data_IF_509500464554
#
_entry.id   IF_509500464554
#
_cell.length_a   1.000
_cell.length_b   1.000
_cell.length_c   1.000
_cell.angle_alpha   90.00
_cell.angle_beta   90.00
_cell.angle_gamma   90.00
#
_symmetry.space_group_name_H-M   'P 1'
#
loop_
_entity.id
_entity.type
_entity.pdbx_description
1 polymer ?
#
# COMPACT_ATOMS: atom_id res chain seq x y z
N UNK A 1 9.59 19.40 19.53
CA UNK A 1 8.34 19.69 18.99
C UNK A 1 8.19 21.04 19.52
N UNK A 2 7.56 22.38 19.05
CA UNK A 2 7.59 23.49 19.76
C UNK A 2 6.97 23.64 20.32
N UNK A 3 5.93 24.94 20.89
CA UNK A 3 5.11 25.43 21.08
C UNK A 3 4.26 25.83 19.99
N UNK A 4 4.38 26.43 18.98
CA UNK A 4 3.58 27.03 17.93
C UNK A 4 3.10 25.25 17.34
N UNK A 5 4.39 24.45 17.07
CA UNK A 5 3.55 23.05 16.31
C UNK A 5 2.88 22.56 17.35
N UNK A 6 3.04 22.40 18.41
CA UNK A 6 1.65 22.07 19.77
C UNK A 6 0.09 22.57 19.35
N UNK A 7 0.69 24.21 19.36
CA UNK A 7 -0.98 24.59 19.12
C UNK A 7 -1.45 24.37 17.57
N UNK A 8 -0.36 24.12 16.35
CA UNK A 8 -1.02 23.90 15.30
C UNK A 8 -1.41 22.67 15.33
N UNK A 9 -0.61 21.41 15.76
CA UNK A 9 -1.60 19.72 16.23
C UNK A 9 -2.53 19.78 16.83
N UNK A 10 -2.68 20.44 18.07
CA UNK A 10 -4.05 20.99 18.82
C UNK A 10 -4.74 20.94 17.59
N UNK A 11 -4.77 22.52 17.34
CA UNK A 11 -5.66 22.85 16.01
C UNK A 11 -6.27 21.86 14.89
N UNK A 12 -5.26 21.56 14.40
CA UNK A 12 -5.52 20.33 13.46
C UNK A 12 -6.18 19.09 13.86
N UNK A 13 -6.06 18.73 15.02
CA UNK A 13 -6.34 17.31 15.41
C UNK A 13 -8.40 17.39 16.14
N UNK A 14 -8.06 18.79 16.58
CA UNK A 14 -9.80 19.19 17.27
C UNK A 14 -10.92 19.58 15.38
N UNK A 15 -9.75 20.33 14.70
CA UNK A 15 -10.92 20.17 13.27
C UNK A 15 -11.09 19.14 12.56
N UNK A 16 -9.94 17.96 12.77
CA UNK A 16 -10.06 16.57 12.05
C UNK A 16 -11.32 15.96 13.14
N UNK A 17 -11.41 16.02 14.60
CA UNK A 17 -12.50 15.00 14.84
C UNK A 17 -13.92 15.86 14.92
N UNK A 18 -13.85 17.03 14.94
CA UNK A 18 -15.14 17.74 14.75
C UNK A 18 -15.82 17.48 13.72
N UNK A 19 -14.69 17.60 12.16
CA UNK A 19 -15.30 17.38 10.63
C UNK A 19 -15.85 15.84 10.93
N UNK A 20 -14.92 15.12 10.96
CA UNK A 20 -15.25 13.59 11.38
C UNK A 20 -16.65 13.22 12.09
N UNK A 21 -17.36 13.94 13.12
CA UNK A 21 -18.29 13.83 13.99
C UNK A 21 -19.52 14.37 13.38
N UNK A 22 -19.06 15.36 13.02
CA UNK A 22 -20.39 15.81 12.43
C UNK A 22 -20.34 16.08 10.71
N UNK A 23 -19.75 15.75 9.66
CA UNK A 23 -19.46 15.74 8.15
C UNK A 23 -19.33 14.16 7.38
N UNK A 24 -18.14 13.83 8.27
CA UNK A 24 -17.43 12.74 8.23
C UNK A 24 -18.54 11.31 8.40
N UNK A 25 -18.92 10.97 9.32
CA UNK A 25 -19.43 10.00 10.20
C UNK A 25 -20.66 9.84 9.31
N UNK A 26 -21.49 11.04 9.56
CA UNK A 26 -22.76 10.99 9.06
C UNK A 26 -23.15 10.82 7.74
N UNK A 27 -22.25 11.35 6.88
CA UNK A 27 -22.22 10.42 4.93
C UNK A 27 -21.81 9.38 4.94
N UNK A 28 -20.88 8.91 5.55
CA UNK A 28 -20.60 7.40 5.08
C UNK A 28 -21.79 6.71 5.79
N UNK A 29 -22.46 6.97 6.99
CA UNK A 29 -23.67 6.33 8.12
C UNK A 29 -24.92 6.21 6.76
N UNK A 30 -24.92 7.41 6.39
CA UNK A 30 -26.11 7.52 4.85
C UNK A 30 -25.57 6.76 3.59
N UNK A 31 -24.41 6.51 3.58
CA UNK A 31 -24.11 5.75 2.17
C UNK A 31 -24.08 4.49 2.55
N UNK A 32 -23.92 3.45 3.54
CA UNK A 32 -24.28 2.61 4.33
C UNK A 32 -25.33 2.33 4.85
N UNK A 33 -26.23 2.46 5.12
CA UNK A 33 -27.97 2.46 4.53
C UNK A 33 -28.07 2.66 3.63
N UNK A 34 -27.74 3.37 2.87
CA UNK A 34 -28.33 2.98 0.74
C UNK A 34 -27.85 1.88 0.57
N UNK A 35 -26.76 1.18 0.60
CA UNK A 35 -25.97 -0.19 0.10
C UNK A 35 -26.35 -1.29 0.64
N UNK A 36 -26.49 -1.19 2.46
CA UNK A 36 -26.21 -2.54 3.20
C UNK A 36 -26.94 -2.70 4.18
N UNK A 37 -28.24 -2.39 3.59
CA UNK A 37 -29.83 -2.82 4.54
C UNK A 37 -29.89 -1.88 5.55
N UNK A 38 -30.57 -1.80 6.02
CA UNK A 38 -31.65 -1.18 7.22
C UNK A 38 -31.36 -1.53 8.28
N UNK A 39 -30.99 -2.18 9.00
CA UNK A 39 -30.34 -2.92 10.03
C UNK A 39 -28.39 -2.41 10.79
N UNK A 40 -28.26 -1.88 9.76
CA UNK A 40 -27.03 -1.12 10.07
C UNK A 40 -26.69 -0.15 11.69
N UNK A 41 -26.22 -0.33 12.58
CA UNK A 41 -25.68 0.07 13.78
C UNK A 41 -24.97 1.65 13.11
N UNK A 42 -25.15 2.86 13.92
CA UNK A 42 -25.04 3.67 13.90
C UNK A 42 -22.94 3.42 14.14
N UNK A 43 -22.00 4.06 13.44
CA UNK A 43 -20.44 3.68 13.50
C UNK A 43 -20.47 4.39 15.16
N UNK A 44 -20.71 5.49 15.20
CA UNK A 44 -20.56 5.69 16.95
C UNK A 44 -21.14 4.55 18.19
N UNK A 45 -21.62 3.72 17.67
CA UNK A 45 -21.96 2.90 18.35
C UNK A 45 -21.10 1.68 18.85
N UNK A 46 -21.02 0.80 17.09
CA UNK A 46 -20.23 0.25 16.71
C UNK A 46 -18.96 0.51 17.47
N UNK A 47 -18.13 1.49 17.50
CA UNK A 47 -17.15 2.09 17.98
C UNK A 47 -16.95 2.24 19.41
N UNK A 48 -18.18 2.61 20.10
CA UNK A 48 -18.03 2.31 21.57
C UNK A 48 -18.02 0.85 21.82
N UNK A 49 -19.16 -0.03 21.38
CA UNK A 49 -19.08 -0.98 21.82
C UNK A 49 -18.21 -2.32 21.33
N UNK A 50 -17.16 -1.85 20.42
CA UNK A 50 -16.32 -2.77 20.37
C UNK A 50 -15.03 -3.22 21.64
N UNK A 51 -15.45 -4.52 21.58
CA UNK A 51 -14.84 -5.17 22.66
C UNK A 51 -13.17 -5.64 21.85
N UNK A 52 -12.79 -5.99 21.19
CA UNK A 52 -11.61 -6.05 20.47
C UNK A 52 -11.50 -5.69 18.96
N UNK A 53 -10.31 -4.81 18.83
CA UNK A 53 -10.07 -4.75 17.98
C UNK A 53 -8.29 -5.03 17.16
N UNK A 54 -8.75 -6.33 16.05
CA UNK A 54 -7.22 -6.38 15.60
C UNK A 54 -6.86 -5.66 14.78
N UNK A 55 -5.99 -5.00 14.24
CA UNK A 55 -5.33 -3.91 13.41
C UNK A 55 -4.09 -4.51 12.67
N UNK A 56 -4.00 -4.44 11.44
CA UNK A 56 -2.88 -4.19 10.89
C UNK A 56 -1.72 -3.62 11.25
N UNK A 57 -1.70 -2.38 12.45
CA UNK A 57 -0.87 -1.91 12.62
C UNK A 57 0.65 -2.73 13.23
N UNK A 58 1.85 -2.09 13.03
CA UNK A 58 2.97 -2.94 13.28
C UNK A 58 3.61 -2.12 13.79
N UNK A 59 3.89 -2.46 15.33
CA UNK A 59 4.80 -1.73 16.78
C UNK A 59 6.11 -1.19 15.67
N UNK A 60 6.29 -2.50 14.85
CA UNK A 60 7.92 -1.59 14.28
C UNK A 60 7.97 -0.68 13.18
N UNK A 61 6.95 -0.71 12.42
CA UNK A 61 6.88 0.58 11.33
C UNK A 61 6.02 1.77 12.11
N UNK A 62 5.41 1.22 12.77
CA UNK A 62 4.19 2.74 12.52
C UNK A 62 4.62 3.28 14.30
N UNK A 63 4.24 4.82 13.82
CA UNK A 63 4.32 5.50 15.50
C UNK A 63 4.26 4.61 16.59
N UNK A 64 4.85 5.18 17.70
CA UNK A 64 4.85 4.55 18.70
C UNK A 64 3.53 5.14 19.60
N UNK A 65 2.68 4.53 19.85
CA UNK A 65 1.89 5.06 20.33
C UNK A 65 1.13 3.96 21.75
N UNK A 66 0.66 4.63 22.96
CA UNK A 66 0.01 3.85 24.00
C UNK A 66 -1.70 3.04 23.04
N UNK A 67 -1.33 1.83 23.18
CA UNK A 67 -2.72 1.37 22.83
C UNK A 67 -3.51 0.42 24.05
N UNK A 68 -4.72 0.82 24.52
CA UNK A 68 -5.57 0.34 24.82
C UNK A 68 -5.27 -1.33 25.02
N UNK A 69 -5.45 -2.40 25.73
CA UNK A 69 -5.39 -3.68 25.77
C UNK A 69 -6.40 -4.48 24.82
N UNK A 70 -7.57 -3.88 24.78
CA UNK A 70 -8.61 -4.25 23.70
C UNK A 70 -8.13 -4.08 22.03
N UNK A 71 -7.31 -3.65 21.65
CA UNK A 71 -6.49 -3.38 20.64
C UNK A 71 -5.49 -4.01 20.58
N UNK A 72 -5.97 -5.25 19.26
CA UNK A 72 -4.49 -6.39 19.30
C UNK A 72 -3.42 -5.50 17.83
N UNK A 73 -2.70 -5.21 18.02
CA UNK A 73 -1.52 -5.48 16.87
C UNK A 73 -1.31 -6.71 15.96
N UNK A 74 -1.58 -6.67 14.72
CA UNK A 74 -1.42 -8.23 14.20
C UNK A 74 -1.37 -6.91 12.37
N UNK A 75 -0.18 -6.49 12.51
CA UNK A 75 0.70 -6.22 11.67
C UNK A 75 1.02 -7.78 10.28
N UNK A 76 0.82 -7.37 9.07
CA UNK A 76 1.05 -8.38 7.73
C UNK A 76 -0.14 -9.76 8.07
N UNK A 77 -0.94 -9.48 8.28
CA UNK A 77 -1.61 -10.61 8.19
C UNK A 77 -2.55 -10.73 7.15
N UNK A 78 -2.61 -9.95 5.79
CA UNK A 78 -2.51 -10.34 4.65
C UNK A 78 -1.04 -10.82 3.99
N UNK A 79 -0.46 -10.86 4.64
CA UNK A 79 1.09 -11.60 4.35
C UNK A 79 0.90 -13.49 4.33
N UNK A 80 0.49 -13.98 3.28
CA UNK A 80 0.38 -15.30 2.83
C UNK A 80 1.64 -16.02 2.47
N UNK A 81 1.64 -17.21 3.05
CA UNK A 81 2.48 -17.99 2.41
C UNK A 81 2.76 -18.35 1.30
N UNK A 82 3.82 -17.89 0.85
CA UNK A 82 4.26 -17.74 -0.93
C UNK A 82 3.67 -19.06 -1.39
N UNK A 83 2.94 -18.70 -2.75
CA UNK A 83 2.02 -19.88 -3.85
C UNK A 83 2.96 -19.58 -5.33
N UNK A 84 2.80 -21.02 -5.62
CA UNK A 84 3.62 -21.32 -7.01
C UNK A 84 3.04 -20.12 -7.63
N UNK A 85 3.96 -19.55 -8.80
CA UNK A 85 3.74 -18.53 -10.17
C UNK A 85 3.10 -18.80 -10.79
N UNK A 86 2.38 -18.00 -11.28
CA UNK A 86 1.38 -18.94 -12.70
C UNK A 86 2.71 -19.07 -13.73
N UNK A 87 2.38 -19.96 -14.67
CA UNK A 87 3.34 -20.48 -15.40
C UNK A 87 4.05 -19.42 -16.56
N UNK A 88 2.86 -18.18 -16.90
CA UNK A 88 3.57 -17.46 -17.27
C UNK A 88 4.67 -16.11 -16.64
N UNK A 89 4.78 -15.77 -15.72
CA UNK A 89 5.45 -15.30 -15.07
C UNK A 89 6.52 -16.55 -14.32
N UNK A 90 6.24 -17.49 -13.86
CA UNK A 90 7.57 -18.51 -13.66
C UNK A 90 8.32 -18.12 -14.48
N UNK A 91 7.83 -18.64 -16.02
CA UNK A 91 8.86 -18.99 -16.89
C UNK A 91 10.02 -17.47 -17.00
N UNK A 92 9.17 -16.21 -16.94
CA UNK A 92 9.83 -15.06 -16.83
C UNK A 92 11.10 -14.87 -15.79
N UNK A 93 10.67 -15.47 -14.40
CA UNK A 93 11.17 -15.45 -13.43
C UNK A 93 12.41 -16.10 -13.54
N UNK A 94 12.28 -17.44 -13.46
CA UNK A 94 13.38 -18.57 -13.86
C UNK A 94 14.64 -17.96 -15.02
N UNK A 95 13.79 -17.68 -16.08
CA UNK A 95 15.07 -16.95 -17.39
C UNK A 95 16.13 -15.15 -16.75
N UNK A 96 15.39 -14.48 -15.80
CA UNK A 96 15.41 -13.59 -14.56
C UNK A 96 17.09 -13.58 -13.91
N UNK A 97 17.91 -13.81 -14.95
CA UNK A 97 19.71 -14.04 -14.56
C UNK A 97 20.23 -13.00 -13.43
N UNK A 98 19.46 -11.77 -13.36
CA UNK A 98 19.85 -10.67 -12.61
C UNK A 98 19.02 -10.05 -11.27
N UNK A 99 17.98 -11.25 -11.25
CA UNK A 99 16.97 -11.09 -10.49
C UNK A 99 15.71 -9.90 -10.73
N UNK A 100 15.00 -9.84 -9.90
CA UNK A 100 13.88 -9.16 -10.09
C UNK A 100 13.60 -7.60 -9.45
N UNK A 101 12.64 -6.87 -10.13
CA UNK A 101 12.50 -5.66 -9.29
C UNK A 101 10.66 -6.08 -9.39
N UNK A 102 10.36 -5.31 -8.37
CA UNK A 102 8.38 -4.99 -8.17
C UNK A 102 8.32 -4.08 -8.04
N UNK A 103 7.71 -2.84 -9.13
CA UNK A 103 7.31 -1.49 -9.16
C UNK A 103 5.58 -1.73 -9.46
N UNK A 104 5.13 -0.79 -8.08
CA UNK A 104 3.81 -0.67 -7.75
C UNK A 104 3.60 0.54 -6.91
N UNK A 105 2.30 0.95 -7.22
CA UNK A 105 1.54 2.62 -6.59
C UNK A 105 0.22 1.81 -5.62
N UNK A 106 0.11 0.53 -5.59
CA UNK A 106 -0.94 0.21 -4.43
C UNK A 106 -1.59 0.05 -6.28
N UNK A 107 -3.15 -0.17 -5.10
CA UNK A 107 -4.41 0.04 -5.83
C UNK A 107 -5.17 1.23 -5.39
N UNK A 108 -4.43 2.12 -5.15
CA UNK A 108 -5.01 3.13 -4.74
C UNK A 108 -5.10 4.49 -6.11
N UNK A 109 -3.58 4.01 -6.08
CA UNK A 109 -2.60 4.98 -7.17
C UNK A 109 -2.70 4.24 -8.34
N UNK A 110 -3.41 5.27 -9.61
CA UNK A 110 -3.07 4.36 -10.58
C UNK A 110 -1.38 4.39 -11.48
N UNK A 111 -0.84 3.70 -11.76
CA UNK A 111 0.20 4.01 -12.92
C UNK A 111 -0.32 4.78 -13.84
N UNK A 112 -1.25 4.49 -14.77
CA UNK A 112 -1.51 5.06 -15.75
C UNK A 112 -2.20 6.49 -15.72
N UNK A 113 -2.67 6.73 -14.32
CA UNK A 113 -3.12 8.33 -14.14
C UNK A 113 -1.22 9.31 -14.32
N UNK A 114 -0.26 8.57 -14.07
CA UNK A 114 1.25 9.18 -14.00
C UNK A 114 1.37 10.07 -15.44
N UNK A 115 1.43 11.00 -15.66
CA UNK A 115 1.77 12.09 -16.58
C UNK A 115 3.07 11.30 -17.93
N UNK A 116 2.79 11.31 -19.21
CA UNK A 116 3.83 10.98 -19.91
C UNK A 116 4.86 11.19 -19.46
N UNK A 117 5.62 12.36 -19.19
CA UNK A 117 6.94 12.91 -18.71
C UNK A 117 7.41 11.92 -17.66
N UNK A 118 6.45 11.62 -16.53
CA UNK A 118 6.97 10.63 -15.80
C UNK A 118 7.42 9.26 -16.15
N UNK A 119 5.88 9.09 -16.86
CA UNK A 119 5.91 7.41 -17.33
C UNK A 119 7.55 7.36 -17.98
N UNK A 120 7.90 8.09 -19.29
CA UNK A 120 9.01 7.82 -19.95
C UNK A 120 10.35 8.03 -19.30
N UNK A 121 10.60 9.01 -18.07
CA UNK A 121 11.66 9.33 -17.28
C UNK A 121 11.80 7.60 -16.65
N UNK A 122 10.51 6.85 -16.16
CA UNK A 122 10.90 5.43 -15.26
C UNK A 122 11.06 4.69 -16.75
N UNK A 123 10.62 5.22 -17.62
CA UNK A 123 10.76 3.57 -18.85
C UNK A 123 11.87 3.74 -18.67
N UNK A 124 12.57 5.14 -19.28
CA UNK A 124 14.08 5.01 -19.20
C UNK A 124 14.87 4.77 -18.25
N UNK A 125 14.97 5.09 -17.14
CA UNK A 125 15.64 4.50 -16.21
C UNK A 125 15.54 2.68 -15.98
N UNK A 126 14.33 2.08 -16.12
CA UNK A 126 14.14 0.76 -16.64
C UNK A 126 14.78 0.41 -17.35
N UNK A 127 14.83 0.61 -18.50
CA UNK A 127 15.80 0.06 -19.52
C UNK A 127 17.03 0.17 -19.27
N UNK A 128 17.69 0.44 -18.64
CA UNK A 128 18.84 0.88 -17.92
C UNK A 128 19.64 -0.48 -16.93
N UNK A 129 18.34 -0.80 -16.73
CA UNK A 129 18.64 -2.02 -15.62
C UNK A 129 18.70 -3.39 -16.12
N UNK A 130 19.61 -4.03 -15.42
CA UNK A 130 19.72 -5.67 -16.05
C UNK A 130 18.63 -6.42 -15.74
N UNK A 131 17.90 -5.77 -14.73
CA UNK A 131 16.74 -6.84 -13.97
C UNK A 131 15.78 -6.98 -14.44
N UNK A 132 15.19 -8.08 -14.39
CA UNK A 132 13.34 -8.20 -14.74
C UNK A 132 12.65 -7.03 -13.53
N UNK A 133 11.90 -6.20 -14.29
CA UNK A 133 10.86 -5.05 -13.55
C UNK A 133 9.24 -5.58 -14.15
N UNK A 134 9.06 -6.26 -12.99
CA UNK A 134 7.62 -6.36 -13.27
C UNK A 134 6.64 -5.08 -12.75
N UNK A 135 6.23 -4.51 -13.47
CA UNK A 135 5.42 -3.03 -13.22
C UNK A 135 3.80 -2.88 -13.28
N UNK A 136 2.62 -3.09 -11.62
CA UNK A 136 1.74 -3.14 -12.08
C UNK A 136 1.31 -1.68 -12.48
N UNK A 137 0.30 -1.45 -13.45
CA UNK A 137 -0.13 -0.97 -15.20
C UNK A 137 -1.76 -1.15 -15.16
N UNK A 138 -2.43 -0.28 -15.26
CA UNK A 138 -3.57 -0.34 -15.30
C UNK A 138 -4.52 -0.54 -17.48
N UNK A 139 -3.65 -0.12 -17.97
CA UNK A 139 -3.71 -0.38 -19.35
C UNK A 139 -2.52 -0.29 -19.95
N UNK A 140 -2.42 -0.38 -21.14
CA UNK A 140 -1.18 -0.85 -22.13
C UNK A 140 -0.54 0.32 -21.88
N UNK A 141 1.00 0.07 -22.16
CA UNK A 141 2.12 0.73 -22.70
C UNK A 141 3.06 0.53 -23.53
N UNK A 142 2.81 1.64 -24.40
CA UNK A 142 3.85 1.21 -25.94
C UNK A 142 5.33 1.52 -25.82
N UNK A 143 5.89 1.06 -26.00
CA UNK A 143 7.48 1.74 -25.89
C UNK A 143 8.25 0.87 -24.42
N UNK A 144 7.39 0.09 -24.63
CA UNK A 144 7.90 -0.46 -23.05
C UNK A 144 9.25 -1.59 -22.89
N UNK A 145 10.02 -0.90 -22.30
CA UNK A 145 11.45 -1.98 -22.46
C UNK A 145 11.20 -3.41 -22.30
N UNK A 146 11.91 -4.21 -22.95
CA UNK A 146 12.12 -5.59 -23.16
C UNK A 146 12.40 -6.56 -22.01
N UNK A 147 12.83 -5.76 -20.69
CA UNK A 147 12.79 -6.05 -19.40
C UNK A 147 11.78 -5.96 -18.55
N UNK A 148 10.54 -5.16 -19.35
CA UNK A 148 9.45 -4.53 -18.22
C UNK A 148 8.55 -5.26 -18.74
N UNK A 149 7.90 -5.90 -17.64
CA UNK A 149 7.19 -6.70 -17.70
C UNK A 149 5.66 -6.07 -16.82
N UNK A 150 4.34 -6.11 -17.87
CA UNK A 150 3.81 -4.87 -17.68
C UNK A 150 2.47 -5.71 -17.24
N UNK A 151 1.59 -5.58 -15.75
CA UNK A 151 0.36 -6.54 -15.35
C UNK A 151 -0.66 -5.91 -14.87
N UNK A 152 -1.78 -6.07 -14.91
CA UNK A 152 -2.70 -4.96 -14.26
C UNK A 152 -2.86 -5.51 -12.82
N UNK A 153 -2.90 -6.61 -12.96
CA UNK A 153 -2.46 -7.12 -11.46
C UNK A 153 -1.10 -8.41 -11.24
N UNK A 154 -0.17 -8.32 -10.44
CA UNK A 154 0.69 -9.00 -9.87
C UNK A 154 0.24 -9.81 -8.91
N UNK A 155 1.10 -10.77 -8.50
CA UNK A 155 0.83 -11.91 -7.07
C UNK A 155 2.30 -11.34 -6.41
N UNK A 156 2.29 -9.72 -5.74
CA UNK A 156 3.15 -9.28 -4.99
C UNK A 156 3.59 -9.75 -3.95
N UNK A 157 3.13 -10.58 -3.47
CA UNK A 157 3.47 -11.25 -2.02
C UNK A 157 4.24 -12.50 -2.79
N UNK A 158 3.82 -13.29 -3.42
CA UNK A 158 4.77 -14.00 -4.25
C UNK A 158 5.82 -14.22 -5.12
N UNK A 159 5.89 -13.04 -5.78
CA UNK A 159 7.01 -12.02 -6.55
C UNK A 159 7.94 -12.09 -5.35
N UNK A 160 7.63 -11.14 -4.40
CA UNK A 160 8.78 -10.80 -3.23
C UNK A 160 9.16 -11.88 -2.48
N UNK A 161 8.43 -12.72 -2.49
CA UNK A 161 8.97 -14.43 -1.88
C UNK A 161 9.57 -15.12 -2.35
N UNK A 162 10.03 -14.75 -3.42
CA UNK A 162 10.75 -15.34 -4.32
C UNK A 162 12.75 -14.99 -4.59
N UNK A 163 13.07 -15.55 -4.28
CA UNK A 163 15.03 -15.46 -3.87
C UNK A 163 15.61 -14.75 -4.96
N UNK A 164 14.81 -14.10 -6.21
CA UNK A 164 15.11 -13.28 -7.40
C UNK A 164 14.98 -12.50 -6.80
N UNK A 165 13.89 -11.80 -5.75
CA UNK A 165 13.62 -10.62 -5.23
C UNK A 165 14.60 -9.70 -5.01
N UNK A 166 14.85 -8.54 -5.73
CA UNK A 166 16.10 -7.55 -5.32
C UNK A 166 15.32 -6.01 -4.83
N UNK A 167 13.98 -6.06 -5.16
CA UNK A 167 13.50 -4.67 -4.61
C UNK A 167 12.18 -4.55 -5.00
N UNK A 168 11.54 -3.47 -3.88
CA UNK A 168 10.00 -3.16 -4.25
C UNK A 168 10.15 -1.89 -4.18
N UNK A 169 9.38 -1.10 -5.35
CA UNK A 169 10.02 0.35 -5.77
C UNK A 169 8.15 0.49 -5.69
N UNK A 170 7.80 1.17 -4.34
CA UNK A 170 6.71 1.71 -4.25
C UNK A 170 6.14 2.76 -3.66
N UNK A 171 4.49 3.55 -4.14
CA UNK A 171 4.26 4.08 -3.44
C UNK A 171 4.31 4.27 -1.59
N UNK A 172 4.63 3.68 -0.78
CA UNK A 172 4.94 3.31 0.53
C UNK A 172 3.46 2.82 1.92
N UNK A 173 2.91 2.00 0.52
CA UNK A 173 1.53 1.47 1.39
C UNK A 173 1.60 0.97 2.52
N UNK A 174 1.14 0.88 3.44
CA UNK A 174 1.79 -0.26 4.65
C UNK A 174 1.71 -1.66 4.54
N UNK A 175 0.67 -2.03 3.63
CA UNK A 175 0.77 -3.47 3.49
C UNK A 175 1.47 -3.95 2.26
N UNK A 176 1.85 -3.22 1.42
CA UNK A 176 3.16 -3.37 0.39
C UNK A 176 4.24 -3.18 1.55
N UNK A 177 4.51 -2.32 2.23
CA UNK A 177 6.30 -2.28 3.49
C UNK A 177 6.32 -3.84 4.14
N UNK A 178 5.00 -3.59 4.65
CA UNK A 178 4.96 -5.58 5.76
C UNK A 178 5.17 -6.61 4.81
N UNK A 179 4.63 -6.51 3.70
CA UNK A 179 5.32 -7.32 3.00
C UNK A 179 6.80 -7.77 2.21
N UNK A 180 7.01 -6.42 1.80
CA UNK A 180 8.75 -6.24 1.84
C UNK A 180 9.53 -6.69 2.77
N UNK A 181 9.32 -6.22 4.05
CA UNK A 181 9.64 -6.57 5.36
C UNK A 181 9.44 -8.01 5.43
N UNK A 182 8.56 -8.27 5.34
CA UNK A 182 8.72 -9.96 6.00
C UNK A 182 8.94 -10.58 5.28
N UNK A 183 9.28 -10.65 3.65
CA UNK A 183 10.35 -11.66 2.88
C UNK A 183 11.83 -10.96 2.53
N UNK A 184 12.30 -9.71 3.79
CA UNK A 184 13.20 -9.35 3.42
C UNK A 184 13.68 -8.46 1.70
N UNK A 185 12.77 -8.05 1.37
CA UNK A 185 13.27 -6.92 0.34
C UNK A 185 13.24 -5.47 0.44
N UNK A 186 14.23 -5.04 0.12
CA UNK A 186 14.45 -3.72 0.33
C UNK A 186 13.81 -2.91 -0.56
N UNK A 187 13.51 -1.63 0.05
CA UNK A 187 12.38 -1.04 -0.71
C UNK A 187 12.73 0.60 -1.21
N UNK A 188 12.23 0.96 -2.61
CA UNK A 188 12.31 2.74 -2.54
C UNK A 188 11.27 2.90 -2.61
N UNK A 189 10.56 3.83 -1.93
CA UNK A 189 9.34 4.76 -1.79
C UNK A 189 9.64 5.75 -2.57
N UNK A 190 8.23 6.03 -3.43
CA UNK A 190 8.02 7.29 -3.84
C UNK A 190 6.64 7.45 -3.89
N UNK A 191 6.63 8.95 -2.65
CA UNK A 191 5.74 8.95 -1.60
C UNK A 191 5.32 9.85 -2.47
N UNK A 192 3.49 9.54 -2.59
CA UNK A 192 2.23 10.83 -2.80
C UNK A 192 1.42 11.04 -2.31
N UNK A 193 1.21 10.66 -0.93
CA UNK A 193 0.31 10.77 -0.15
C UNK A 193 0.98 11.43 1.26
N UNK A 194 0.55 12.03 1.65
CA UNK A 194 1.28 12.41 3.57
C UNK A 194 1.51 10.90 4.39
N UNK A 195 0.79 10.14 4.24
CA UNK A 195 1.03 8.97 4.91
C UNK A 195 2.02 8.07 4.77
N UNK A 196 2.40 8.05 2.79
CA UNK A 196 2.88 7.07 2.09
C UNK A 196 4.48 7.53 2.06
N UNK A 197 5.28 8.98 2.70
CA UNK A 197 5.98 9.41 3.12
C UNK A 197 6.45 9.69 4.18
N UNK A 198 6.00 8.82 4.86
CA UNK A 198 6.69 8.85 6.35
C UNK A 198 7.46 7.04 6.69
#
# INVERSE_FOLDING_TARGET
MSFLQRIKNFVLTHFEVFYRKYFGLPAEYKLAKKYFAEDIRPFEEVERNMSILITSYDPILDFPMALPPNIIPAGGLHVQPVKPLPDDLKRIVDDAKHGLIVFTLGSYLRSDDLSSTKKSAILNAFAKLPQTIFWKFESEIENCPKNVIVRKWLPQNDLLGNPKAKLLITHGGALSTQEAMHHGVPLIVIPFFYRSAR
#
